data_IF_383136792121
#
_entry.id   IF_383136792121
#
_cell.length_a   1.000
_cell.length_b   1.000
_cell.length_c   1.000
_cell.angle_alpha   90.00
_cell.angle_beta   90.00
_cell.angle_gamma   90.00
#
_symmetry.space_group_name_H-M   'P 1'
#
loop_
_entity.id
_entity.type
_entity.pdbx_description
1 polymer ?
#
# COMPACT_ATOMS: atom_id res chain seq x y z
N UNK A 1 0.69 4.11 2.23
CA UNK A 1 -0.39 3.49 1.23
C UNK A 1 -0.76 1.99 1.83
N UNK A 2 -1.27 1.41 1.65
CA UNK A 2 -1.77 0.44 1.96
C UNK A 2 -1.89 -0.65 1.31
N UNK A 3 -1.43 -2.03 1.80
CA UNK A 3 -1.15 -2.75 0.36
C UNK A 3 -1.86 -4.42 1.07
N UNK A 4 -2.40 -5.20 -0.31
CA UNK A 4 -3.24 -6.27 0.02
C UNK A 4 -2.89 -7.22 -0.37
N UNK A 5 -2.34 -8.69 0.01
CA UNK A 5 -1.73 -9.68 -1.06
C UNK A 5 -2.89 -10.65 -1.45
N UNK A 6 -2.69 -11.51 -2.11
CA UNK A 6 -3.68 -12.50 -2.96
C UNK A 6 -3.66 -13.63 -1.85
N UNK A 7 -4.48 -14.04 -1.32
CA UNK A 7 -4.98 -15.54 -0.11
C UNK A 7 -3.64 -16.28 -0.58
N UNK A 8 -2.95 -16.85 0.41
CA UNK A 8 -1.66 -17.96 0.15
C UNK A 8 -0.52 -17.43 -0.73
N UNK A 9 -0.36 -16.55 -1.32
CA UNK A 9 0.66 -15.15 -1.66
C UNK A 9 1.18 -14.38 -1.44
N UNK A 10 1.59 -14.37 -0.20
CA UNK A 10 2.09 -13.16 0.45
C UNK A 10 3.02 -12.52 -0.02
N UNK A 11 3.74 -11.36 0.12
CA UNK A 11 4.77 -10.65 -0.31
C UNK A 11 5.60 -10.07 1.00
N UNK A 12 6.74 -10.85 0.81
CA UNK A 12 8.04 -9.97 1.74
C UNK A 12 8.22 -8.73 1.60
N UNK A 13 9.03 -8.13 2.78
CA UNK A 13 9.64 -6.73 2.74
C UNK A 13 9.98 -6.61 1.37
N UNK A 14 11.47 -7.13 1.18
CA UNK A 14 11.90 -7.36 0.17
C UNK A 14 11.29 -6.89 -0.70
N UNK A 15 10.48 -8.39 -1.10
CA UNK A 15 9.67 -7.82 -2.83
C UNK A 15 9.31 -7.57 -2.76
N UNK A 16 8.48 -6.47 -1.78
CA UNK A 16 8.26 -4.87 -1.55
C UNK A 16 8.91 -4.04 -2.37
N UNK A 17 10.01 -4.09 -1.60
CA UNK A 17 11.19 -2.99 -1.22
C UNK A 17 11.27 -2.85 -3.29
N UNK A 18 12.39 -3.76 -3.23
CA UNK A 18 12.57 -4.05 -4.86
C UNK A 18 11.61 -4.05 -5.95
N UNK A 19 10.81 -4.02 -6.01
CA UNK A 19 9.41 -3.78 -7.08
C UNK A 19 9.13 -2.57 -6.85
N UNK A 20 8.83 -1.65 -5.56
CA UNK A 20 8.88 -0.17 -5.86
C UNK A 20 10.37 0.52 -5.94
N UNK A 21 11.23 0.42 -5.81
CA UNK A 21 12.60 0.80 -6.06
C UNK A 21 12.52 0.67 -7.91
N UNK A 22 13.12 -0.65 -8.21
CA UNK A 22 12.55 -0.83 -9.62
C UNK A 22 12.13 -0.05 -10.57
N UNK A 23 10.70 0.50 -9.95
CA UNK A 23 10.08 1.26 -10.89
C UNK A 23 10.01 2.74 -10.72
N UNK A 24 10.17 3.14 -9.53
CA UNK A 24 9.89 4.17 -9.08
C UNK A 24 11.43 5.29 -8.40
N UNK A 25 12.60 4.08 -8.28
CA UNK A 25 13.73 5.27 -7.95
C UNK A 25 13.51 4.81 -6.20
N UNK A 26 14.45 5.49 -5.61
CA UNK A 26 14.80 5.21 -4.49
C UNK A 26 13.59 6.42 -2.89
N UNK A 27 12.67 5.98 -3.61
CA UNK A 27 11.17 6.43 -2.75
C UNK A 27 10.57 5.82 -1.70
N UNK A 28 11.01 4.38 -1.20
CA UNK A 28 11.10 3.65 -0.23
C UNK A 28 11.41 4.30 0.76
N UNK A 29 10.63 4.34 2.40
CA UNK A 29 11.10 4.84 3.06
C UNK A 29 11.10 3.57 4.26
N UNK A 30 9.84 2.92 4.41
CA UNK A 30 9.91 1.95 5.23
C UNK A 30 8.65 0.90 4.70
N UNK A 31 8.72 -0.46 4.74
CA UNK A 31 7.79 -1.34 4.40
C UNK A 31 7.27 -2.14 5.97
N UNK A 32 6.04 -2.58 6.30
CA UNK A 32 5.58 -3.06 7.50
C UNK A 32 4.38 -4.24 6.69
N UNK A 33 4.75 -5.67 7.74
CA UNK A 33 3.78 -6.27 6.98
C UNK A 33 2.73 -6.85 7.97
N UNK A 34 1.50 -7.19 8.24
CA UNK A 34 0.85 -7.81 8.96
C UNK A 34 1.58 -9.11 9.72
N UNK A 35 1.56 -8.86 11.38
CA UNK A 35 2.22 -9.71 12.01
C UNK A 35 0.74 -10.69 12.30
N UNK A 36 1.13 -11.90 11.75
CA UNK A 36 0.33 -12.74 12.14
C UNK A 36 0.89 -13.98 12.86
N UNK A 37 -0.53 -14.60 13.40
CA UNK A 37 -0.07 -15.84 13.90
C UNK A 37 0.77 -17.23 13.46
N UNK A 38 1.59 -18.20 14.09
CA UNK A 38 2.10 -19.06 13.38
C UNK A 38 1.12 -19.94 12.74
N UNK A 39 1.52 -20.63 11.55
CA UNK A 39 0.57 -20.90 10.78
C UNK A 39 0.36 -20.03 9.77
N UNK A 40 -0.48 -18.84 9.92
CA UNK A 40 -1.38 -18.07 9.30
C UNK A 40 -0.18 -17.03 8.19
N UNK A 41 -0.94 -16.98 6.49
CA UNK A 41 -0.05 -15.97 5.72
C UNK A 41 -0.50 -14.65 5.99
N UNK A 42 0.21 -13.33 6.35
CA UNK A 42 -0.31 -12.15 6.36
C UNK A 42 -0.93 -11.55 4.90
N UNK A 43 -2.15 -10.89 5.07
CA UNK A 43 -2.56 -10.18 4.44
C UNK A 43 -2.65 -9.23 3.72
N UNK A 44 -1.99 -7.97 4.33
CA UNK A 44 -1.74 -7.23 4.02
C UNK A 44 -0.23 -6.74 4.11
N UNK A 45 -0.05 -5.35 3.89
CA UNK A 45 1.14 -4.92 4.48
C UNK A 45 0.47 -2.82 4.54
N UNK A 46 1.95 -2.16 4.87
CA UNK A 46 2.20 -1.01 4.61
C UNK A 46 3.06 -0.45 3.94
N UNK A 47 3.02 0.87 3.41
CA UNK A 47 4.71 1.18 2.52
C UNK A 47 4.53 2.67 2.95
N UNK A 48 5.65 3.11 3.38
CA UNK A 48 5.87 4.47 3.79
C UNK A 48 6.52 4.90 2.38
N UNK A 49 6.26 5.96 1.90
CA UNK A 49 7.60 6.80 0.82
C UNK A 49 8.11 7.91 1.26
N UNK A 50 9.23 8.32 0.97
CA UNK A 50 9.91 9.43 1.48
C UNK A 50 9.01 10.65 1.12
N UNK A 51 8.53 10.84 -0.37
CA UNK A 51 7.37 11.76 -0.71
C UNK A 51 6.03 11.59 -0.91
N UNK A 52 4.89 12.41 -0.45
CA UNK A 52 3.68 12.12 -0.83
C UNK A 52 2.89 11.95 -2.08
N UNK A 53 3.94 12.61 -2.92
CA UNK A 53 3.61 12.94 -4.26
C UNK A 53 4.00 11.47 -5.05
N UNK A 54 4.74 10.37 -4.29
CA UNK A 54 4.71 9.22 -5.28
C UNK A 54 3.53 8.32 -5.50
N UNK A 55 2.75 8.73 -4.55
CA UNK A 55 1.06 8.40 -4.31
C UNK A 55 0.22 7.99 -5.13
N UNK A 56 0.34 9.42 -5.90
CA UNK A 56 -0.27 9.45 -7.08
C UNK A 56 0.24 8.99 -8.59
N UNK A 57 1.77 9.43 -8.49
CA UNK A 57 2.89 8.23 -9.52
C UNK A 57 2.28 6.94 -9.63
N UNK A 58 2.55 6.61 -8.28
CA UNK A 58 1.93 4.61 -8.14
C UNK A 58 0.57 4.34 -8.44
N UNK A 59 -0.70 5.26 -8.08
CA UNK A 59 -2.26 5.16 -8.58
C UNK A 59 -2.29 5.46 -9.99
N UNK A 60 -1.60 6.11 -11.00
CA UNK A 60 -1.82 6.54 -11.83
C UNK A 60 -3.51 7.37 -12.29
N UNK A 61 -3.43 8.27 -10.62
CA UNK A 61 -4.51 9.19 -10.78
C UNK A 61 -5.66 7.96 -10.32
N UNK A 62 -5.87 6.70 -10.11
CA UNK A 62 -6.72 6.31 -9.38
C UNK A 62 -6.88 5.90 -8.10
N UNK A 63 -8.10 5.51 -7.61
CA UNK A 63 -8.52 5.41 -6.03
C UNK A 63 -7.57 3.66 -5.61
N UNK A 64 -6.86 2.84 -6.38
CA UNK A 64 -6.35 1.85 -6.03
C UNK A 64 -5.42 1.37 -7.33
N UNK A 65 -4.39 0.62 -7.38
CA UNK A 65 -3.82 -0.10 -8.69
C UNK A 65 -3.53 -1.43 -7.97
N UNK A 66 -3.55 -2.32 -9.04
CA UNK A 66 -3.46 -3.66 -8.94
C UNK A 66 -1.56 -3.54 -9.74
N UNK A 67 -1.02 -4.81 -9.18
CA UNK A 67 0.18 -5.22 -9.53
C UNK A 67 0.68 -6.48 -9.37
N UNK A 68 0.80 -7.09 -10.72
CA UNK A 68 2.23 -8.06 -10.56
C UNK A 68 3.44 -8.56 -9.90
N UNK A 69 3.82 -9.00 -9.16
CA UNK A 69 4.83 -8.79 -8.15
C UNK A 69 5.30 -10.23 -7.87
N UNK A 70 6.87 -11.11 -8.61
CA UNK A 70 7.01 -12.04 -8.51
C UNK A 70 6.31 -13.08 -8.74
N UNK A 71 4.93 -12.97 -9.86
CA UNK A 71 4.14 -13.45 -10.06
C UNK A 71 2.90 -13.86 -8.92
N UNK A 72 3.29 -12.67 -8.15
CA UNK A 72 2.26 -12.93 -6.81
C UNK A 72 1.30 -11.39 -6.90
N UNK A 73 -0.15 -11.30 -7.33
CA UNK A 73 -0.30 -10.22 -7.05
C UNK A 73 -0.81 -9.37 -6.10
N UNK A 74 -0.49 -7.96 -5.66
CA UNK A 74 -0.67 -7.00 -5.26
C UNK A 74 -1.26 -6.06 -5.28
N UNK A 75 -2.42 -5.19 -4.49
CA UNK A 75 -3.59 -4.26 -4.47
C UNK A 75 -2.87 -2.90 -3.52
N UNK A 76 -2.86 -1.89 -4.67
CA UNK A 76 -2.43 -1.45 -3.22
C UNK A 76 -3.05 0.26 -3.44
N UNK A 77 -3.29 0.78 -2.37
CA UNK A 77 -4.64 2.06 -2.04
C UNK A 77 -4.63 3.32 -1.05
N UNK A 78 -4.46 4.29 -1.60
CA UNK A 78 -4.09 5.43 -0.43
C UNK A 78 -4.55 5.05 1.23
N UNK A 79 -3.40 4.95 1.74
CA UNK A 79 -3.95 4.97 3.20
C UNK A 79 -5.07 6.30 3.85
N UNK A 80 -6.59 5.37 4.04
CA UNK A 80 -6.84 6.46 5.03
C UNK A 80 -6.78 6.12 6.56
N UNK A 81 -6.68 7.48 6.89
CA UNK A 81 -6.30 7.45 8.60
C UNK A 81 -7.91 7.46 8.77
N UNK A 82 -8.72 6.21 9.44
CA UNK A 82 -9.85 6.28 10.12
C UNK A 82 -10.40 7.49 11.07
N UNK A 83 -9.05 8.15 11.64
CA UNK A 83 -9.30 9.49 12.48
C UNK A 83 -9.60 10.80 11.89
N UNK A 84 -9.72 10.78 10.30
CA UNK A 84 -9.52 12.26 9.64
C UNK A 84 -11.23 12.28 8.76
N UNK A 85 -11.91 10.81 8.78
CA UNK A 85 -13.09 11.17 8.14
C UNK A 85 -14.14 12.03 9.02
N UNK A 86 -13.88 12.42 10.28
CA UNK A 86 -14.92 13.39 11.11
C UNK A 86 -15.04 14.73 10.57
N UNK A 87 -13.56 15.09 9.91
CA UNK A 87 -13.35 16.55 9.39
C UNK A 87 -13.57 17.10 8.13
N UNK A 88 -14.25 16.10 7.15
CA UNK A 88 -14.94 16.68 5.88
C UNK A 88 -16.33 16.22 5.74
N UNK A 89 -17.01 15.53 6.70
CA UNK A 89 -18.35 15.46 6.41
C UNK A 89 -19.30 16.55 7.18
N UNK A 90 -18.93 17.69 7.99
CA UNK A 90 -19.44 18.98 8.31
C UNK A 90 -19.41 20.06 7.82
N UNK A 91 -18.61 20.46 6.71
CA UNK A 91 -18.81 21.39 5.83
C UNK A 91 -19.08 21.50 4.40
N UNK A 92 -20.63 21.03 4.31
CA UNK A 92 -21.67 21.37 3.47
C UNK A 92 -22.85 20.95 3.56
N UNK A 93 -22.85 22.10 4.01
CA UNK A 93 -24.50 22.49 4.15
C UNK A 93 -25.13 23.80 3.41
N UNK A 94 -25.29 23.78 2.38
CA UNK A 94 -25.74 25.39 1.35
C UNK A 94 -27.29 25.03 2.13
#
# INVERSE_FOLDING_TARGET
MFLTFSRGHPLTREEIINFFISKWGDVVQDVFIERTRPGQDPQFGRIVFTTSTVIPRVLNGQSRAKFLVNRKHLWARIYMNRHGEKRKSQSMKF
#
